data_IF_447807237549
#
_entry.id   IF_447807237549
#
_cell.length_a   1.000
_cell.length_b   1.000
_cell.length_c   1.000
_cell.angle_alpha   90.00
_cell.angle_beta   90.00
_cell.angle_gamma   90.00
#
_symmetry.space_group_name_H-M   'P 1'
#
loop_
_entity.id
_entity.type
_entity.pdbx_description
1 polymer ?
#
# COMPACT_ATOMS: atom_id res chain seq x y z
N UNK A 1 4.05 -30.27 -10.45
CA UNK A 1 2.43 -29.74 -11.18
C UNK A 1 2.28 -28.21 -11.82
N UNK A 2 2.37 -28.08 -12.83
CA UNK A 2 2.36 -26.96 -13.82
C UNK A 2 0.91 -26.23 -13.04
N UNK A 3 1.26 -24.95 -12.37
CA UNK A 3 0.19 -23.91 -11.95
C UNK A 3 -0.91 -23.55 -13.18
N UNK A 4 0.21 -23.09 -14.57
CA UNK A 4 -0.23 -22.48 -15.48
C UNK A 4 -2.02 -23.40 -15.89
N UNK A 5 -1.68 -24.59 -15.70
CA UNK A 5 -2.81 -25.21 -15.97
C UNK A 5 -4.55 -25.29 -15.16
N UNK A 6 -4.33 -24.63 -14.28
CA UNK A 6 -5.14 -24.07 -13.21
C UNK A 6 -5.50 -22.56 -13.75
N UNK A 7 -5.39 -21.88 -14.60
CA UNK A 7 -5.14 -20.30 -15.10
C UNK A 7 -4.66 -19.67 -14.36
N UNK A 8 -3.70 -20.35 -13.37
CA UNK A 8 -2.84 -19.22 -12.81
C UNK A 8 -1.71 -18.73 -13.95
N UNK A 9 -1.87 -17.35 -13.79
CA UNK A 9 -0.31 -16.88 -14.96
C UNK A 9 1.03 -16.13 -13.95
N UNK A 10 2.05 -16.48 -14.59
CA UNK A 10 3.13 -16.03 -13.84
C UNK A 10 3.41 -14.51 -13.90
N UNK A 11 2.75 -13.55 -13.27
CA UNK A 11 3.16 -11.74 -13.22
C UNK A 11 4.90 -11.89 -12.50
N UNK A 12 5.77 -11.17 -13.42
CA UNK A 12 7.18 -9.98 -13.39
C UNK A 12 6.58 -9.23 -12.79
N UNK A 13 6.79 -9.11 -11.35
CA UNK A 13 6.51 -7.59 -10.82
C UNK A 13 7.90 -7.21 -10.36
N UNK A 14 8.10 -5.83 -10.78
CA UNK A 14 9.41 -5.69 -10.68
C UNK A 14 9.17 -4.21 -8.82
N UNK A 15 10.35 -5.28 -8.17
CA UNK A 15 9.99 -5.27 -6.47
C UNK A 15 11.21 -4.47 -6.36
N UNK A 16 11.08 -2.81 -5.56
CA UNK A 16 12.02 -2.25 -4.85
C UNK A 16 12.28 -2.25 -3.26
N UNK A 17 13.12 -2.48 -3.04
CA UNK A 17 13.63 -2.41 -1.84
C UNK A 17 13.64 -1.03 -1.32
N UNK A 18 13.63 -0.59 -0.56
CA UNK A 18 13.09 0.35 0.50
C UNK A 18 13.22 0.52 2.08
N UNK A 19 13.31 1.48 3.06
CA UNK A 19 12.82 1.79 4.16
C UNK A 19 11.50 2.04 4.08
N UNK A 20 11.13 1.39 5.27
CA UNK A 20 9.96 2.45 6.05
C UNK A 20 9.77 3.73 6.26
N UNK A 21 10.46 4.42 6.44
CA UNK A 21 10.47 6.13 6.09
C UNK A 21 10.21 6.33 4.30
N UNK A 22 11.69 5.96 3.69
CA UNK A 22 11.58 6.05 2.02
C UNK A 22 9.80 5.72 1.53
N UNK A 23 9.13 4.96 1.48
CA UNK A 23 8.34 4.58 1.49
C UNK A 23 6.92 5.64 1.73
N UNK A 24 7.21 5.85 3.10
CA UNK A 24 6.10 6.74 3.66
C UNK A 24 6.08 8.35 2.93
N UNK A 25 7.23 8.82 2.76
CA UNK A 25 7.64 9.97 2.62
C UNK A 25 7.36 10.13 0.91
N UNK A 26 7.89 8.68 0.02
CA UNK A 26 7.43 8.90 -1.00
C UNK A 26 6.20 9.16 -1.52
N UNK A 27 4.97 8.18 -0.97
CA UNK A 27 3.83 8.21 -1.37
C UNK A 27 3.25 9.20 -0.82
N UNK A 28 3.80 9.76 0.82
CA UNK A 28 3.03 11.44 0.66
C UNK A 28 3.08 12.56 0.15
N UNK A 29 4.10 12.37 -0.34
CA UNK A 29 4.86 13.42 -1.69
C UNK A 29 3.85 13.36 -2.94
N UNK A 30 3.84 12.15 -2.92
CA UNK A 30 2.62 12.33 -4.72
C UNK A 30 1.65 12.15 -4.31
N UNK A 31 1.00 11.91 -2.86
CA UNK A 31 -0.62 12.13 -2.71
C UNK A 31 -0.69 14.15 -2.31
N UNK A 32 0.28 13.94 -1.71
CA UNK A 32 0.05 15.63 -1.91
C UNK A 32 0.16 16.50 -3.16
N UNK A 33 0.85 16.10 -4.29
CA UNK A 33 1.49 16.74 -5.72
C UNK A 33 -0.07 16.43 -5.95
N UNK A 34 -0.88 15.44 -6.24
CA UNK A 34 -1.72 14.86 -6.79
C UNK A 34 -3.27 15.47 -5.66
N UNK A 35 -3.20 16.35 -4.82
CA UNK A 35 -4.18 17.09 -4.16
C UNK A 35 -4.78 15.89 -3.10
N UNK A 36 -4.01 14.70 -2.87
CA UNK A 36 -5.43 14.09 -2.11
C UNK A 36 -4.69 13.97 -0.47
N UNK A 37 -5.35 14.91 0.20
CA UNK A 37 -5.25 14.85 1.58
C UNK A 37 -5.34 14.13 2.37
N UNK A 38 -7.06 13.62 2.69
CA UNK A 38 -8.00 12.99 3.19
C UNK A 38 -8.50 11.67 2.44
N UNK A 39 -7.33 10.96 1.81
CA UNK A 39 -7.63 9.86 1.03
C UNK A 39 -7.41 8.49 2.10
N UNK A 40 -8.19 7.76 1.98
CA UNK A 40 -7.98 6.34 3.17
C UNK A 40 -6.74 5.81 2.55
N UNK A 41 -5.79 5.45 2.65
CA UNK A 41 -5.12 4.20 3.33
C UNK A 41 -4.93 3.15 3.38
N UNK A 42 -4.37 2.09 2.77
CA UNK A 42 -4.33 1.03 3.43
C UNK A 42 -2.87 0.52 2.52
N UNK A 43 -2.13 -0.30 4.00
CA UNK A 43 -0.48 -0.92 3.66
C UNK A 43 -1.27 -2.33 4.29
N UNK A 44 -0.80 -3.09 3.11
CA UNK A 44 -0.93 -4.71 3.49
C UNK A 44 0.28 -5.14 3.13
N UNK A 45 0.84 -5.74 4.06
CA UNK A 45 1.81 -6.74 4.29
C UNK A 45 1.36 -7.89 3.71
N UNK A 46 1.93 -8.43 2.70
CA UNK A 46 2.11 -9.73 2.14
C UNK A 46 2.54 -10.57 3.32
N UNK A 47 3.62 -10.36 3.82
CA UNK A 47 4.47 -12.03 4.82
C UNK A 47 3.67 -12.03 5.96
N UNK A 48 3.55 -11.32 6.58
CA UNK A 48 2.37 -11.61 7.97
C UNK A 48 0.83 -11.82 7.34
N UNK A 49 0.09 -10.96 5.94
CA UNK A 49 -0.97 -10.66 6.10
C UNK A 49 -1.62 -9.50 7.05
N UNK A 50 -1.01 -9.26 7.63
CA UNK A 50 -1.56 -7.37 8.18
C UNK A 50 -1.94 -6.33 7.29
N UNK A 51 -3.34 -5.69 7.62
CA UNK A 51 -3.49 -4.93 6.71
C UNK A 51 -3.88 -3.75 7.68
N UNK A 52 -3.47 -2.16 8.16
CA UNK A 52 -3.06 -0.97 8.46
C UNK A 52 -3.93 -0.71 7.60
N UNK A 53 -4.99 0.17 8.25
CA UNK A 53 -5.97 1.19 7.37
C UNK A 53 -5.51 2.72 8.11
N UNK A 54 -5.72 3.84 7.06
CA UNK A 54 -5.37 5.41 8.07
C UNK A 54 -6.61 5.96 6.89
N UNK A 55 -6.90 7.17 8.01
CA UNK A 55 -8.43 7.24 7.40
C UNK A 55 -8.37 8.96 6.74
N UNK A 56 -6.64 9.11 7.14
CA UNK A 56 -6.09 10.66 6.05
C UNK A 56 -4.66 9.95 5.96
N UNK A 57 -4.30 11.12 5.03
CA UNK A 57 -2.75 10.99 4.33
C UNK A 57 -1.77 11.23 5.58
N UNK A 58 -2.02 12.08 6.68
CA UNK A 58 -1.74 12.90 7.37
C UNK A 58 -1.63 11.69 8.80
N UNK A 59 -2.51 11.04 8.62
CA UNK A 59 -2.87 9.95 9.54
C UNK A 59 -1.42 8.80 9.37
N UNK A 60 -1.37 8.72 8.12
CA UNK A 60 -0.65 7.85 7.38
C UNK A 60 0.90 8.25 7.97
N UNK A 61 1.37 9.40 7.75
CA UNK A 61 2.11 10.57 8.39
C UNK A 61 2.83 9.99 9.44
N UNK A 62 1.61 10.46 10.41
CA UNK A 62 1.87 10.16 11.57
C UNK A 62 1.68 8.92 12.59
N UNK A 63 1.91 7.58 11.42
CA UNK A 63 1.83 6.61 12.40
C UNK A 63 3.21 6.28 12.62
N UNK A 64 2.91 5.52 13.83
CA UNK A 64 4.29 5.33 14.83
C UNK A 64 5.18 3.77 13.46
N UNK A 65 5.77 3.59 13.21
CA UNK A 65 6.46 2.66 12.31
C UNK A 65 8.11 2.56 12.32
N UNK A 66 8.85 1.63 12.71
CA UNK A 66 10.07 1.61 12.49
C UNK A 66 10.33 1.83 11.53
N UNK A 67 11.03 3.66 11.36
CA UNK A 67 11.41 4.26 10.21
C UNK A 67 12.58 3.00 9.55
N UNK A 68 13.26 2.01 10.00
CA UNK A 68 14.84 1.79 9.97
C UNK A 68 13.96 -0.11 9.46
N UNK A 69 12.81 0.29 9.32
CA UNK A 69 12.85 -1.18 8.78
C UNK A 69 12.72 -1.37 7.35
N UNK A 70 13.45 -1.96 6.66
CA UNK A 70 13.61 -2.93 5.27
C UNK A 70 12.37 -3.30 4.40
N UNK A 71 11.57 -2.66 3.49
CA UNK A 71 10.63 -3.89 2.55
C UNK A 71 11.14 -3.61 1.93
N UNK A 72 10.30 -4.56 0.55
CA UNK A 72 9.73 -4.68 -0.53
C UNK A 72 8.57 -4.03 -0.58
N UNK A 73 8.51 -2.60 -1.46
CA UNK A 73 7.61 -2.30 -2.12
C UNK A 73 7.01 -3.04 -3.66
N UNK A 74 6.08 -3.82 -3.29
CA UNK A 74 5.43 -4.52 -4.59
C UNK A 74 4.64 -3.85 -5.20
N UNK A 75 3.92 -2.98 -4.83
CA UNK A 75 2.57 -2.43 -5.77
C UNK A 75 1.98 -1.58 -4.63
N UNK A 76 1.67 0.00 -5.75
CA UNK A 76 0.57 0.96 -4.65
C UNK A 76 -0.40 1.18 -5.97
N UNK A 77 -1.79 0.73 -5.36
CA UNK A 77 -2.91 1.16 -6.40
C UNK A 77 -4.02 2.12 -5.80
N UNK A 78 -4.44 2.31 -7.15
CA UNK A 78 -5.64 3.58 -6.57
C UNK A 78 -7.24 2.54 -6.95
N UNK A 79 -7.88 2.77 -5.94
CA UNK A 79 -8.59 1.77 -6.18
C UNK A 79 -10.20 2.46 -5.39
N UNK A 80 -11.17 2.78 -6.49
CA UNK A 80 -12.46 3.38 -5.88
C UNK A 80 -13.30 2.08 -5.05
N UNK A 81 -14.24 2.28 -4.20
CA UNK A 81 -14.41 1.76 -3.63
C UNK A 81 -15.98 2.72 -2.82
N UNK A 82 -17.39 1.58 -2.50
CA UNK A 82 -18.48 1.99 -2.88
C UNK A 82 -18.44 2.43 -0.64
N UNK A 83 -18.51 3.06 0.08
CA UNK A 83 -18.56 3.47 1.30
C UNK A 83 -20.39 3.55 1.52
N UNK A 84 -20.57 2.14 1.96
CA UNK A 84 -22.20 2.08 2.04
C UNK A 84 -22.88 3.08 3.03
N UNK A 85 -22.08 3.72 3.86
CA UNK A 85 -22.55 4.63 5.04
C UNK A 85 -22.80 6.18 4.57
N UNK A 86 -21.70 6.48 3.97
CA UNK A 86 -21.56 7.62 3.28
C UNK A 86 -22.69 7.47 1.54
N UNK A 87 -23.03 6.58 1.28
CA UNK A 87 -23.53 6.34 -0.05
C UNK A 87 -22.96 6.63 -1.34
N UNK A 88 -21.51 6.86 -0.97
CA UNK A 88 -20.92 7.63 -2.05
C UNK A 88 -19.85 6.74 -2.31
N UNK A 89 -19.25 6.76 -3.60
CA UNK A 89 -17.96 6.30 -4.35
C UNK A 89 -17.04 7.01 -3.98
N UNK A 90 -15.49 6.59 -2.64
CA UNK A 90 -14.03 6.95 -2.57
C UNK A 90 -13.15 6.62 -3.19
N UNK A 91 -12.26 6.91 -3.05
CA UNK A 91 -10.63 6.77 -3.55
C UNK A 91 -10.06 6.33 -1.87
N UNK A 92 -9.40 4.98 -2.46
CA UNK A 92 -8.10 4.52 -1.39
C UNK A 92 -7.38 4.27 -2.07
N UNK A 93 -6.10 4.06 -1.55
CA UNK A 93 -5.07 3.80 -1.82
C UNK A 93 -4.45 2.29 -1.03
N UNK A 94 -4.13 1.72 -1.77
CA UNK A 94 -3.59 0.45 -1.99
C UNK A 94 -2.09 0.20 -1.75
N UNK A 95 -1.10 0.22 -1.11
CA UNK A 95 -0.35 -0.12 -0.95
C UNK A 95 0.36 -1.32 -0.36
N UNK A 96 1.09 -2.38 -1.13
CA UNK A 96 1.55 -3.84 -1.22
C UNK A 96 2.49 -3.80 -0.82
N UNK A 97 3.12 -4.20 0.05
CA UNK A 97 4.46 -4.29 1.19
C UNK A 97 4.70 -5.70 1.38
N UNK A 98 5.87 -5.95 1.40
CA UNK A 98 6.34 -7.71 1.85
C UNK A 98 7.67 -6.85 2.82
N UNK A 99 8.06 -7.47 3.67
CA UNK A 99 9.11 -7.95 3.80
C UNK A 99 10.42 -8.33 4.08
N UNK A 100 11.57 -7.62 4.02
CA UNK A 100 12.89 -8.04 3.36
C UNK A 100 12.98 -9.16 4.79
N UNK A 101 12.87 -10.57 4.46
CA UNK A 101 13.78 -11.88 5.37
C UNK A 101 15.53 -10.97 5.38
N UNK A 102 15.91 -11.30 6.08
CA UNK A 102 17.40 -10.86 6.75
C UNK A 102 17.90 -12.08 6.15
#
# INVERSE_FOLDING_TARGET
>A
MSLMNYGYKKEEIQIRKMTMAELRLGIVQELLKKNYRYVNIRLVNTTCGDVDSYRSTEDFLMAGYNEGYEIELIQVKEVLYYEESEKCSKIRIVILIRECDE
#
